data_IF_038573511985
#
_entry.id   IF_038573511985
#
_cell.length_a   1.000
_cell.length_b   1.000
_cell.length_c   1.000
_cell.angle_alpha   90.00
_cell.angle_beta   90.00
_cell.angle_gamma   90.00
#
_symmetry.space_group_name_H-M   'P 1'
#
loop_
_entity.id
_entity.type
_entity.pdbx_description
1 polymer ?
#
# COMPACT_ATOMS: atom_id res chain seq x y z
N UNK A 1 -19.16 3.81 -3.72
CA UNK A 1 -19.87 3.28 -2.72
C UNK A 1 -20.93 2.85 -2.28
N UNK A 2 -22.25 3.43 -2.93
CA UNK A 2 -23.57 2.57 -3.14
C UNK A 2 -23.74 1.81 -3.52
N UNK A 3 -22.73 0.49 -4.19
CA UNK A 3 -22.76 -0.78 -4.20
C UNK A 3 -22.46 -1.66 -3.61
N UNK A 4 -21.90 -1.59 -2.51
CA UNK A 4 -20.99 -1.95 -1.04
C UNK A 4 -21.57 -1.57 -0.15
N UNK A 5 -21.80 -0.74 0.06
CA UNK A 5 -22.09 0.10 1.53
C UNK A 5 -23.73 1.56 0.77
N UNK A 6 -24.43 1.25 1.76
CA UNK A 6 -25.26 2.73 1.34
C UNK A 6 -25.43 3.48 2.94
N UNK A 7 -24.91 4.95 2.78
CA UNK A 7 -25.53 5.73 4.23
C UNK A 7 -26.64 6.15 3.80
N UNK A 8 -27.19 6.24 4.93
CA UNK A 8 -28.72 6.88 4.68
C UNK A 8 -28.91 8.45 5.85
N UNK A 9 -27.69 8.52 6.72
CA UNK A 9 -27.54 9.62 7.40
C UNK A 9 -27.28 10.73 6.64
N UNK A 10 -27.65 11.96 5.89
CA UNK A 10 -27.23 12.81 4.82
C UNK A 10 -26.23 13.77 5.46
N UNK A 11 -25.85 13.73 6.50
CA UNK A 11 -24.55 14.89 7.22
C UNK A 11 -23.62 13.51 7.01
N UNK A 12 -23.26 12.30 7.79
CA UNK A 12 -22.60 11.53 7.90
C UNK A 12 -22.04 10.91 6.04
N UNK A 13 -23.11 11.32 5.23
CA UNK A 13 -22.85 11.22 4.12
C UNK A 13 -22.02 12.20 3.04
N UNK A 14 -22.74 13.36 3.10
CA UNK A 14 -21.66 14.61 2.88
C UNK A 14 -20.45 14.64 3.29
N UNK A 15 -20.09 14.66 4.54
CA UNK A 15 -18.54 14.76 5.38
C UNK A 15 -17.79 13.47 4.40
N UNK A 16 -18.23 12.09 4.37
CA UNK A 16 -17.79 11.13 3.61
C UNK A 16 -17.51 11.46 2.08
N UNK A 17 -18.38 12.04 1.52
CA UNK A 17 -18.15 12.32 0.09
C UNK A 17 -17.08 13.90 -0.04
N UNK A 18 -16.88 14.40 0.79
CA UNK A 18 -15.77 15.53 0.93
C UNK A 18 -14.91 15.11 1.41
N UNK A 19 -14.46 13.71 2.58
CA UNK A 19 -13.42 13.37 2.12
C UNK A 19 -12.73 12.20 1.38
N UNK A 20 -13.58 11.89 0.64
CA UNK A 20 -13.24 11.12 -0.56
C UNK A 20 -12.82 12.54 -1.36
N UNK A 21 -13.24 13.18 -1.78
CA UNK A 21 -12.56 14.08 -2.73
C UNK A 21 -11.22 14.59 -2.34
N UNK A 22 -11.23 14.49 -1.41
CA UNK A 22 -9.25 15.40 -0.29
C UNK A 22 -9.12 14.18 -0.45
N UNK A 23 -9.24 12.93 -0.27
CA UNK A 23 -8.09 11.47 -0.45
C UNK A 23 -7.56 11.74 -1.95
N UNK A 24 -8.70 11.43 -2.89
CA UNK A 24 -8.41 11.47 -4.32
C UNK A 24 -7.42 12.84 -4.97
N UNK A 25 -7.91 13.75 -4.33
CA UNK A 25 -6.71 14.80 -4.50
C UNK A 25 -5.34 14.64 -4.30
N UNK A 26 -5.48 14.11 -2.68
CA UNK A 26 -3.72 13.39 -2.29
C UNK A 26 -3.24 12.66 -2.62
N UNK A 27 -4.07 11.17 -3.62
CA UNK A 27 -3.35 10.31 -4.34
C UNK A 27 -3.12 10.86 -5.95
N UNK A 28 -3.87 11.46 -6.16
CA UNK A 28 -3.47 12.25 -7.57
C UNK A 28 -2.01 13.04 -7.46
N UNK A 29 -2.22 13.99 -6.13
CA UNK A 29 -0.74 14.76 -6.01
C UNK A 29 0.10 13.94 -5.82
N UNK A 30 0.51 12.64 -5.12
CA UNK A 30 1.37 11.81 -4.75
C UNK A 30 2.12 11.46 -6.42
N UNK A 31 1.12 10.44 -6.68
CA UNK A 31 1.20 9.57 -7.15
C UNK A 31 1.62 10.00 -9.12
N UNK A 32 0.74 10.62 -9.43
CA UNK A 32 0.59 11.45 -10.56
C UNK A 32 1.89 12.78 -10.75
N UNK A 33 1.73 13.18 -9.88
CA UNK A 33 2.85 14.73 -9.74
C UNK A 33 3.90 14.51 -9.15
N UNK A 34 3.82 14.25 -7.55
CA UNK A 34 4.81 13.93 -7.13
C UNK A 34 6.21 13.32 -7.62
N UNK A 35 5.80 12.34 -8.03
CA UNK A 35 6.61 11.02 -8.54
C UNK A 35 7.13 11.43 -9.68
N UNK A 36 6.60 12.68 -10.61
CA UNK A 36 7.01 12.60 -12.00
C UNK A 36 7.96 14.16 -11.36
N UNK A 37 7.96 14.60 -10.63
CA UNK A 37 8.90 15.84 -10.37
C UNK A 37 10.44 15.61 -10.39
N UNK A 38 10.75 14.21 -9.64
CA UNK A 38 11.42 14.03 -9.24
C UNK A 38 13.05 13.72 -10.26
N UNK A 39 14.25 13.61 -9.98
CA UNK A 39 15.43 13.22 -10.96
C UNK A 39 15.05 12.04 -11.58
N UNK A 40 15.09 11.26 -10.47
CA UNK A 40 14.90 9.90 -10.74
C UNK A 40 13.28 9.08 -10.46
N UNK A 41 12.16 9.01 -11.39
CA UNK A 41 10.88 8.77 -11.30
C UNK A 41 10.72 7.76 -10.23
N UNK A 42 10.62 7.29 -8.61
CA UNK A 42 10.13 6.51 -8.51
C UNK A 42 8.49 5.82 -8.83
N UNK A 43 8.69 4.61 -8.66
CA UNK A 43 7.59 3.68 -8.77
C UNK A 43 6.57 2.75 -8.09
N UNK A 44 5.97 2.14 -8.11
CA UNK A 44 5.21 1.51 -6.51
C UNK A 44 4.83 -0.04 -6.97
N UNK A 45 4.98 -0.72 -6.34
CA UNK A 45 4.90 -2.69 -6.06
C UNK A 45 3.65 -2.50 -5.12
N UNK A 46 2.44 -3.02 -5.15
CA UNK A 46 1.45 -3.72 -3.96
C UNK A 46 2.24 -5.40 -4.08
N UNK A 47 1.40 -5.91 -3.14
CA UNK A 47 1.61 -7.32 -3.18
C UNK A 47 0.14 -8.05 -2.57
N UNK A 48 0.23 -9.32 -3.89
CA UNK A 48 -0.96 -10.04 -3.78
C UNK A 48 -1.20 -10.96 -2.68
N UNK A 49 -2.43 -11.20 -1.98
CA UNK A 49 -2.40 -12.05 -0.84
C UNK A 49 -1.95 -13.35 -1.30
N UNK A 50 -1.28 -13.96 -0.54
CA UNK A 50 -0.49 -15.25 -0.09
C UNK A 50 0.86 -15.42 -1.14
N UNK A 51 1.33 -14.03 -1.03
CA UNK A 51 2.71 -13.59 -1.04
C UNK A 51 3.48 -13.88 -0.23
N UNK A 52 4.76 -14.56 0.07
CA UNK A 52 5.60 -14.55 1.22
C UNK A 52 5.80 -13.26 1.29
N UNK A 53 6.14 -13.02 3.13
CA UNK A 53 6.77 -12.07 3.55
C UNK A 53 8.06 -11.25 2.99
N UNK A 54 8.35 -10.24 2.08
CA UNK A 54 9.78 -9.75 2.44
C UNK A 54 9.87 -8.50 3.42
N UNK A 55 10.46 -8.76 4.48
CA UNK A 55 10.74 -8.11 5.32
C UNK A 55 11.75 -6.01 5.03
N UNK A 56 12.42 -6.79 4.02
CA UNK A 56 12.68 -5.00 3.17
C UNK A 56 11.93 -4.30 2.25
N UNK A 57 10.85 -4.94 2.01
CA UNK A 57 10.16 -3.89 1.03
C UNK A 57 8.38 -4.11 1.84
N UNK A 58 8.37 -4.70 2.94
CA UNK A 58 7.10 -4.81 3.85
C UNK A 58 7.54 -4.66 4.79
N UNK A 59 6.34 -3.58 5.80
CA UNK A 59 6.26 -3.29 7.04
C UNK A 59 5.10 -3.79 7.50
N UNK A 60 4.43 -4.41 9.00
CA UNK A 60 3.79 -4.80 9.93
C UNK A 60 3.93 -5.37 10.97
N UNK A 61 2.86 -5.60 11.47
CA UNK A 61 2.63 -6.64 13.17
C UNK A 61 3.68 -7.77 12.98
N UNK A 62 4.57 -8.23 12.25
CA UNK A 62 5.10 -9.08 12.12
C UNK A 62 6.74 -9.07 12.49
N UNK A 63 7.15 -10.46 13.03
CA UNK A 63 8.87 -10.38 13.60
C UNK A 63 9.78 -11.12 12.45
N UNK A 64 11.09 -10.16 12.22
CA UNK A 64 11.81 -11.16 11.06
C UNK A 64 11.78 -12.84 10.82
N UNK A 65 12.21 -13.27 12.39
CA UNK A 65 11.61 -14.84 12.53
C UNK A 65 10.47 -15.13 12.20
N UNK A 66 8.92 -14.58 12.30
CA UNK A 66 7.84 -15.14 12.44
C UNK A 66 7.57 -14.88 10.60
N UNK A 67 8.54 -13.83 9.77
CA UNK A 67 7.96 -13.82 8.81
C UNK A 67 8.03 -14.49 7.52
N UNK A 68 9.16 -15.89 8.16
CA UNK A 68 8.63 -17.39 7.18
C UNK A 68 7.58 -18.07 7.19
N UNK A 69 6.80 -18.04 8.20
CA UNK A 69 5.79 -18.71 8.20
C UNK A 69 4.59 -17.92 8.39
N UNK A 70 4.33 -16.88 8.00
CA UNK A 70 3.45 -15.78 7.21
C UNK A 70 3.57 -15.58 5.58
N UNK A 71 2.38 -14.95 5.29
CA UNK A 71 2.35 -14.48 3.87
C UNK A 71 0.96 -13.46 4.21
N UNK A 72 1.24 -12.25 2.90
CA UNK A 72 0.22 -11.31 3.03
C UNK A 72 -1.18 -11.85 3.04
N UNK A 73 -1.93 -10.79 4.10
CA UNK A 73 -3.20 -11.23 3.18
C UNK A 73 -3.65 -10.15 2.91
N UNK A 74 -3.65 -8.85 3.30
CA UNK A 74 -3.83 -7.48 2.85
C UNK A 74 -2.90 -6.43 2.37
N UNK A 75 -2.28 -5.94 1.14
CA UNK A 75 -1.72 -5.01 1.38
C UNK A 75 -2.23 -3.59 1.04
N UNK A 76 -2.28 -3.01 2.35
CA UNK A 76 -3.40 -1.56 2.59
C UNK A 76 -2.45 -0.38 1.60
N UNK A 77 -1.32 -0.61 1.56
CA UNK A 77 -0.17 0.66 0.68
C UNK A 77 0.73 -0.03 0.16
N UNK A 78 0.98 0.75 -0.95
CA UNK A 78 2.29 -0.09 -2.02
C UNK A 78 3.65 0.11 -1.48
N UNK A 79 4.82 -0.59 -1.50
CA UNK A 79 5.82 -0.42 -1.06
C UNK A 79 6.26 1.01 -2.54
N UNK A 80 7.32 2.16 -2.10
CA UNK A 80 7.79 3.10 -3.15
C UNK A 80 9.09 2.98 -3.18
N UNK A 81 9.52 2.93 -4.25
CA UNK A 81 10.90 2.86 -4.75
C UNK A 81 11.06 2.95 -6.30
N UNK A 82 12.47 3.17 -6.26
CA UNK A 82 13.16 2.70 -7.80
C UNK A 82 13.76 1.45 -7.80
N UNK A 83 12.94 0.28 -8.42
CA UNK A 83 13.52 -1.55 -8.56
C UNK A 83 14.41 -1.46 -9.86
N UNK A 84 15.65 -1.42 -9.45
CA UNK A 84 16.31 -1.69 -10.50
C UNK A 84 16.44 -3.11 -11.11
N UNK A 85 15.81 -4.37 -10.74
CA UNK A 85 15.75 -6.00 -10.99
C UNK A 85 16.64 -6.45 -9.36
N UNK A 86 17.97 -5.92 -9.49
CA UNK A 86 18.74 -6.42 -8.28
C UNK A 86 18.40 -5.89 -7.05
N UNK A 87 18.04 -6.32 -6.35
CA UNK A 87 17.02 -6.34 -4.98
C UNK A 87 18.49 -5.84 -3.96
N UNK A 88 19.58 -6.06 -4.27
CA UNK A 88 20.50 -5.07 -3.70
C UNK A 88 20.50 -3.43 -4.48
N UNK A 89 20.32 -3.56 -5.67
CA UNK A 89 20.34 -1.56 -5.80
C UNK A 89 18.91 -1.04 -5.67
N UNK A 90 18.26 -1.87 -5.24
CA UNK A 90 16.92 -1.23 -5.18
C UNK A 90 16.75 -0.13 -3.87
N UNK A 91 16.10 0.96 -4.30
CA UNK A 91 16.33 2.10 -2.99
C UNK A 91 14.45 2.11 -2.83
N UNK A 92 14.43 2.07 -1.53
CA UNK A 92 13.34 1.73 -0.78
C UNK A 92 12.95 3.12 -0.09
N UNK A 93 11.86 4.12 -0.72
CA UNK A 93 11.60 5.09 -0.19
C UNK A 93 10.56 5.13 1.02
N UNK A 94 9.54 3.70 1.18
CA UNK A 94 8.63 3.65 1.52
C UNK A 94 8.37 2.20 1.56
N UNK A 95 8.11 1.51 2.96
CA UNK A 95 7.54 0.01 2.87
C UNK A 95 6.43 -0.31 2.31
N UNK A 96 5.93 -0.87 1.82
CA UNK A 96 4.23 -1.94 1.92
C UNK A 96 4.02 -2.07 3.06
N UNK A 97 2.15 -1.31 3.58
CA UNK A 97 1.80 -1.64 5.04
C UNK A 97 1.12 -3.05 4.54
N UNK A 98 1.57 -3.95 5.41
CA UNK A 98 0.87 -5.20 5.36
C UNK A 98 -0.08 -5.84 6.50
N UNK A 99 -1.13 -6.59 6.38
CA UNK A 99 -1.58 -7.21 7.31
C UNK A 99 -1.01 -8.37 6.82
N UNK A 100 -0.35 -9.84 8.00
CA UNK A 100 0.26 -10.49 7.58
C UNK A 100 -0.93 -11.87 8.35
N UNK A 101 -0.82 -12.87 7.37
CA UNK A 101 -1.63 -13.66 7.89
C UNK A 101 -0.95 -15.37 7.90
N UNK A 102 -1.05 -16.27 8.88
CA UNK A 102 -0.60 -17.66 8.94
C UNK A 102 -0.52 -18.68 7.26
N UNK A 103 0.67 -18.66 6.74
CA UNK A 103 0.57 -19.96 5.54
C UNK A 103 -0.51 -21.21 5.93
N UNK A 104 -1.52 -21.36 5.05
CA UNK A 104 -2.46 -22.39 4.61
C UNK A 104 -1.22 -23.26 4.97
N UNK A 105 -1.40 -24.53 5.58
CA UNK A 105 -0.47 -26.00 5.87
C UNK A 105 -1.45 -26.71 4.32
#
# INVERSE_FOLDING_TARGET
MNRYRQVVDEETKSEMDDLAVQITHKVINIFIFGFKTQASVPTYKFFDAGQALEPHLMQGAFGIEESKKLEVEVCGFPCIGIFNGDKSSDRIFIKAQIIARSKRL
#
